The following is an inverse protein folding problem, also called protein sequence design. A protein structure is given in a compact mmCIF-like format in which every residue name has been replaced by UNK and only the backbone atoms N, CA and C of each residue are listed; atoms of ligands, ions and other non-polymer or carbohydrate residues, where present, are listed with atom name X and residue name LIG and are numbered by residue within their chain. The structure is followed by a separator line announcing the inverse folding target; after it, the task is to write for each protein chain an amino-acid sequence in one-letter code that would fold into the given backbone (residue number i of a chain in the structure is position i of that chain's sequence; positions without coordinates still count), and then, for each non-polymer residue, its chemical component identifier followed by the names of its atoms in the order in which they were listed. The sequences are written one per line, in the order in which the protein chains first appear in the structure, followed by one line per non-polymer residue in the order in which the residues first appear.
data_IF_133171674057
#
_entry.id   IF_133171674057
#
_cell.length_a   1.000
_cell.length_b   1.000
_cell.length_c   1.000
_cell.angle_alpha   90.00
_cell.angle_beta   90.00
_cell.angle_gamma   90.00
#
_symmetry.space_group_name_H-M   'P 1'
#
loop_
_entity.id
_entity.type
_entity.pdbx_description
1 polymer ?
#
# COMPACT_ATOMS: atom_id res chain seq x y z
N UNK A 1 3.17 15.85 1.38
CA UNK A 1 2.68 15.01 1.52
C UNK A 1 2.04 14.40 0.17
N UNK A 2 2.10 13.13 -0.31
CA UNK A 2 2.25 12.62 -1.36
C UNK A 2 1.15 11.85 -1.25
N UNK A 3 0.24 11.53 -2.52
CA UNK A 3 -0.44 10.49 -2.31
C UNK A 3 -0.11 9.03 -3.66
N UNK A 4 0.45 7.82 -3.53
CA UNK A 4 0.81 7.31 -5.07
C UNK A 4 -0.23 6.05 -5.07
N UNK A 5 -1.04 5.55 -5.97
CA UNK A 5 -1.10 4.39 -6.51
C UNK A 5 -0.86 2.67 -6.67
N UNK A 6 -0.40 2.55 -6.15
CA UNK A 6 0.29 1.03 -6.79
C UNK A 6 -0.89 0.33 -6.90
N UNK A 7 -0.81 -0.80 -7.96
CA UNK A 7 -1.37 -2.10 -8.62
C UNK A 7 -0.33 -3.28 -7.87
N UNK A 8 -1.54 -3.43 -7.30
CA UNK A 8 -1.36 -4.80 -6.92
C UNK A 8 -2.25 -6.18 -7.53
N UNK A 9 -0.79 -7.67 -7.74
CA UNK A 9 -1.95 -8.50 -8.44
C UNK A 9 -3.35 -9.49 -7.61
N UNK A 10 -2.30 -9.34 -6.25
CA UNK A 10 -3.17 -10.52 -5.41
C UNK A 10 -3.85 -9.85 -4.48
N UNK A 11 -4.65 -9.28 -4.77
CA UNK A 11 -6.15 -8.49 -3.26
C UNK A 11 -7.38 -9.34 -3.81
N UNK A 12 -7.07 -10.47 -3.80
CA UNK A 12 -8.45 -11.48 -4.05
C UNK A 12 -9.62 -11.16 -2.74
N UNK A 13 -9.47 -10.21 -1.82
CA UNK A 13 -10.50 -10.38 -0.86
C UNK A 13 -10.39 -8.73 -0.01
N UNK A 14 -11.29 -8.54 0.65
CA UNK A 14 -11.65 -7.41 1.68
C UNK A 14 -10.82 -7.88 2.87
N UNK A 15 -10.47 -9.27 3.18
CA UNK A 15 -9.59 -9.72 4.18
C UNK A 15 -8.19 -8.91 3.90
N UNK A 16 -7.72 -9.09 2.18
CA UNK A 16 -6.52 -8.65 1.71
C UNK A 16 -6.50 -7.24 1.82
N UNK A 17 -7.41 -6.43 1.88
CA UNK A 17 -7.72 -5.00 1.91
C UNK A 17 -7.32 -4.70 3.08
N UNK A 18 -7.97 -5.28 4.21
CA UNK A 18 -7.82 -5.07 6.01
C UNK A 18 -6.15 -4.83 6.41
N UNK A 19 -5.65 -6.24 5.81
CA UNK A 19 -4.46 -6.71 5.83
C UNK A 19 -3.42 -5.63 5.52
N UNK A 20 -3.27 -5.44 4.24
CA UNK A 20 -2.91 -4.26 3.84
C UNK A 20 -2.80 -2.71 4.22
N UNK A 21 -3.82 -2.49 4.46
CA UNK A 21 -4.33 -1.35 5.32
C UNK A 21 -3.58 -1.34 6.57
N UNK A 22 -3.88 -2.19 7.08
CA UNK A 22 -3.21 -2.82 8.64
C UNK A 22 -1.38 -2.40 8.58
N UNK A 23 -0.95 -3.02 7.53
CA UNK A 23 0.56 -3.49 7.46
C UNK A 23 0.96 -2.11 7.06
N UNK A 24 0.40 -1.28 6.15
CA UNK A 24 1.35 0.07 5.78
C UNK A 24 1.01 0.75 6.48
N UNK A 25 -0.52 1.33 7.43
CA UNK A 25 -0.63 2.39 8.63
C UNK A 25 0.04 2.18 9.65
N UNK A 26 1.08 0.69 9.93
CA UNK A 26 2.00 0.93 10.76
C UNK A 26 3.74 1.18 10.60
N UNK A 27 3.78 1.58 9.19
CA UNK A 27 4.94 2.53 8.51
C UNK A 27 4.99 3.77 9.14
N UNK A 28 5.66 4.23 9.93
CA UNK A 28 6.15 5.70 10.28
C UNK A 28 6.17 6.67 8.76
N UNK A 29 4.67 8.13 8.43
CA UNK A 29 4.98 8.42 8.12
C UNK A 29 4.02 8.21 6.60
N UNK A 30 2.92 7.05 7.45
CA UNK A 30 2.13 6.63 6.20
C UNK A 30 0.79 7.61 7.24
N UNK A 31 0.37 8.39 6.28
CA UNK A 31 -1.24 9.13 6.66
C UNK A 31 -2.45 8.16 6.75
N UNK A 32 -3.01 8.07 5.19
CA UNK A 32 -3.72 7.32 4.68
C UNK A 32 -3.62 5.98 3.95
N UNK A 33 -4.26 5.26 3.87
CA UNK A 33 -3.95 3.61 3.46
C UNK A 33 -5.62 3.51 2.55
N UNK A 34 -5.65 3.32 1.59
CA UNK A 34 -7.07 3.17 0.78
C UNK A 34 -6.93 1.98 -0.19
N UNK A 35 -6.84 0.71 0.28
CA UNK A 35 -6.85 -0.50 -1.08
C UNK A 35 -8.45 -0.65 -1.59
N UNK A 36 -8.28 -1.07 -2.96
CA UNK A 36 -9.25 -1.13 -3.92
C UNK A 36 -9.09 -2.68 -4.67
N UNK A 37 -9.55 -3.29 -3.86
CA UNK A 37 -9.50 -4.60 -4.36
C UNK A 37 -10.45 -5.19 -5.96
N UNK A 38 -12.07 -4.11 -5.80
CA UNK A 38 -12.82 -3.85 -7.47
C UNK A 38 -11.62 -3.92 -8.59
N UNK A 39 -10.47 -3.21 -8.32
CA UNK A 39 -9.45 -2.38 -8.90
C UNK A 39 -8.29 -3.10 -9.13
N UNK A 40 -7.51 -3.64 -8.26
CA UNK A 40 -6.66 -4.57 -7.88
C UNK A 40 -5.57 -3.64 -7.20
N UNK A 41 -5.72 -2.10 -6.92
CA UNK A 41 -5.07 -1.04 -6.99
C UNK A 41 -5.12 -0.77 -5.05
N UNK A 42 -3.87 0.16 -4.60
CA UNK A 42 -4.40 -0.02 -3.25
C UNK A 42 -3.40 2.24 -3.49
N UNK A 43 -4.19 2.75 -2.87
CA UNK A 43 -3.65 4.17 -2.92
C UNK A 43 -3.27 4.54 -1.36
N UNK A 44 -2.14 5.06 -1.13
CA UNK A 44 -0.97 5.30 -0.17
C UNK A 44 -1.23 6.94 0.19
N UNK A 45 -1.78 7.71 0.95
CA UNK A 45 -0.96 8.55 1.50
C UNK A 45 -0.05 8.79 2.32
N UNK A 46 1.08 9.16 2.14
CA UNK A 46 2.13 9.14 2.92
C UNK A 46 2.91 10.56 2.97
N UNK A 47 4.36 10.65 3.82
CA UNK A 47 4.70 11.63 4.01
C UNK A 47 6.42 11.51 2.96
N UNK A 48 6.45 11.63 1.72
CA UNK A 48 7.96 12.10 1.29
C UNK A 48 8.86 12.71 1.77
N UNK A 49 8.78 13.60 2.93
CA UNK A 49 9.61 13.66 3.79
C UNK A 49 10.17 12.49 4.18
N UNK A 50 9.47 11.66 5.02
CA UNK A 50 9.94 10.09 5.82
C UNK A 50 10.07 8.88 4.69
N UNK A 51 9.63 9.29 3.61
CA UNK A 51 8.73 7.69 3.24
C UNK A 51 9.07 7.46 1.91
N UNK A 52 9.67 6.92 1.50
CA UNK A 52 9.45 6.91 0.11
C UNK A 52 8.95 5.70 -0.66
N UNK A 53 8.14 5.86 -2.31
CA UNK A 53 7.61 5.04 -2.90
C UNK A 53 8.40 3.80 -2.77
N UNK A 54 9.75 3.54 -3.09
CA UNK A 54 10.91 2.54 -3.07
C UNK A 54 10.61 1.50 -1.89
N UNK A 55 10.49 2.65 -0.35
CA UNK A 55 10.14 1.74 0.78
C UNK A 55 8.24 1.01 1.00
N UNK A 56 7.86 1.73 0.35
CA UNK A 56 6.19 1.70 0.52
C UNK A 56 6.11 0.17 -0.46
N UNK A 57 6.76 0.15 -1.87
CA UNK A 57 7.03 -1.10 -2.42
C UNK A 57 7.51 -2.39 -2.13
N UNK A 58 8.94 -2.22 -1.03
CA UNK A 58 9.71 -3.35 -0.48
C UNK A 58 8.49 -3.69 0.60
N UNK A 59 7.52 -2.45 1.66
CA UNK A 59 6.87 -3.06 2.11
C UNK A 59 5.34 -3.95 2.22
N UNK A 60 5.20 -3.65 0.85
CA UNK A 60 3.63 -4.00 0.05
C UNK A 60 4.39 -5.86 -0.22
N UNK A 61 5.66 -5.98 -1.02
CA UNK A 61 6.12 -6.89 -0.99
C UNK A 61 6.24 -7.81 0.00
N UNK A 62 7.24 -7.25 1.02
CA UNK A 62 7.61 -7.94 2.64
C UNK A 62 6.06 -8.51 2.94
N UNK A 63 4.95 -7.80 3.05
CA UNK A 63 3.45 -8.19 3.29
C UNK A 63 2.84 -9.63 2.09
N UNK A 64 3.19 -10.09 1.41
CA UNK A 64 3.14 -10.75 0.51
C UNK A 64 2.44 -10.03 -0.37
N UNK A 65 2.31 -8.62 -1.06
CA UNK A 65 1.28 -8.11 -2.02
C UNK A 65 2.42 -7.55 -3.01
N UNK A 66 2.96 -8.10 -4.02
CA UNK A 66 4.16 -7.52 -4.53
C UNK A 66 3.24 -6.88 -5.69
N UNK A 67 3.74 -5.55 -5.91
CA UNK A 67 3.60 -4.40 -6.46
C UNK A 67 3.11 -4.89 -8.16
N UNK A 68 2.49 -4.70 -8.89
CA UNK A 68 2.44 -4.61 -10.15
C UNK A 68 3.04 -2.85 -10.82
N UNK A 69 3.99 -2.83 -11.69
CA UNK A 69 4.20 -1.67 -12.41
C UNK A 69 3.67 -1.31 -13.27
#
# INVERSE_FOLDING_TARGET
MAQHTFTVGEIHCGACETAIRKSLSRVDGVRHVEPDAATNKVTVVFDEQLLDLGQLAGRLDAAGYPVLA
#
